data_IF_600104525317
#
_entry.id   IF_600104525317
#
_cell.length_a   1.000
_cell.length_b   1.000
_cell.length_c   1.000
_cell.angle_alpha   90.00
_cell.angle_beta   90.00
_cell.angle_gamma   90.00
#
_symmetry.space_group_name_H-M   'P 1'
#
loop_
_entity.id
_entity.type
_entity.pdbx_description
1 polymer ?
#
# COMPACT_ATOMS: atom_id res chain seq x y z
N UNK A 1 -17.63 -8.70 18.26
CA UNK A 1 -17.43 -7.70 19.16
C UNK A 1 -16.29 -6.54 19.12
N UNK A 2 -16.59 -5.48 19.52
CA UNK A 2 -16.10 -4.25 19.01
C UNK A 2 -14.64 -4.28 19.69
N UNK A 3 -14.19 -4.72 20.62
CA UNK A 3 -12.64 -5.12 21.26
C UNK A 3 -11.64 -5.80 20.26
N UNK A 4 -10.97 -4.90 20.12
CA UNK A 4 -9.51 -5.52 18.97
C UNK A 4 -9.85 -5.76 17.97
N UNK A 5 -10.75 -4.95 16.99
CA UNK A 5 -10.13 -5.07 15.25
C UNK A 5 -9.12 -3.69 15.21
N UNK A 6 -7.87 -4.36 14.74
CA UNK A 6 -6.65 -3.43 13.99
C UNK A 6 -7.19 -3.66 12.25
N UNK A 7 -6.66 -2.29 11.75
CA UNK A 7 -6.70 -1.77 10.33
C UNK A 7 -5.86 -3.24 9.65
N UNK A 8 -6.50 -3.63 8.51
CA UNK A 8 -5.78 -4.82 7.82
C UNK A 8 -4.82 -4.15 6.62
N UNK A 9 -3.60 -4.73 6.69
CA UNK A 9 -2.84 -3.97 5.65
C UNK A 9 -3.55 -3.80 3.70
N UNK A 10 -4.29 -4.43 3.87
CA UNK A 10 -5.03 -4.35 2.34
C UNK A 10 -6.79 -3.61 2.52
N UNK A 11 -7.28 -3.22 3.73
CA UNK A 11 -8.11 -2.55 3.84
C UNK A 11 -8.10 -0.84 3.67
N UNK A 12 -8.72 0.09 3.17
CA UNK A 12 -8.77 1.06 3.24
C UNK A 12 -9.34 1.58 4.20
N UNK A 13 -8.62 3.33 4.39
CA UNK A 13 -9.31 3.83 5.46
C UNK A 13 -10.65 3.81 5.45
N UNK A 14 -11.27 4.29 4.13
CA UNK A 14 -12.83 4.33 4.21
C UNK A 14 -13.90 2.99 3.91
N UNK A 15 -13.62 1.77 3.87
CA UNK A 15 -14.02 0.37 4.16
C UNK A 15 -13.65 0.38 5.59
N UNK A 16 -12.58 0.97 6.44
CA UNK A 16 -12.50 0.43 8.27
C UNK A 16 -13.90 1.32 8.73
N UNK A 17 -13.49 2.90 7.88
CA UNK A 17 -14.37 3.70 9.09
C UNK A 17 -16.16 3.09 8.77
N UNK A 18 -16.72 2.28 7.64
CA UNK A 18 -17.85 1.80 7.15
C UNK A 18 -18.13 0.82 8.22
N UNK A 19 -17.43 -0.28 8.42
CA UNK A 19 -17.22 -2.06 8.81
C UNK A 19 -17.27 -0.90 10.58
N UNK A 20 -16.64 -0.02 11.00
CA UNK A 20 -17.14 0.11 12.29
C UNK A 20 -17.96 1.18 12.59
N UNK A 21 -18.57 1.83 11.59
CA UNK A 21 -19.97 2.34 11.88
C UNK A 21 -21.10 1.37 11.70
N UNK A 22 -20.98 0.30 11.26
CA UNK A 22 -22.01 -1.12 10.61
C UNK A 22 -21.81 -1.64 12.56
N UNK A 23 -20.83 -2.14 12.43
CA UNK A 23 -20.81 -2.87 13.70
C UNK A 23 -20.88 -1.75 15.44
N UNK A 24 -20.82 -0.51 15.48
CA UNK A 24 -21.24 0.38 16.31
C UNK A 24 -22.99 0.40 16.62
N UNK A 25 -23.27 0.57 15.30
CA UNK A 25 -24.75 0.40 15.51
C UNK A 25 -25.44 -0.79 15.70
N UNK A 26 -24.70 -1.97 15.47
CA UNK A 26 -25.19 -3.39 16.08
C UNK A 26 -24.58 -3.53 17.40
N UNK A 27 -23.69 -2.91 18.09
CA UNK A 27 -23.68 -3.15 19.27
C UNK A 27 -24.56 -2.17 20.09
N UNK A 28 -24.78 -1.23 19.45
CA UNK A 28 -25.63 0.29 20.22
C UNK A 28 -26.90 0.47 19.99
N UNK A 29 -27.85 -0.54 19.52
CA UNK A 29 -29.40 -0.19 18.47
C UNK A 29 -30.16 1.08 19.03
N UNK A 30 -29.65 1.19 20.64
CA UNK A 30 -31.00 1.55 21.31
C UNK A 30 -29.84 2.99 21.88
N UNK A 31 -28.99 3.29 21.50
CA UNK A 31 -28.19 4.17 22.08
C UNK A 31 -28.33 5.44 21.25
N UNK A 32 -28.03 6.94 22.13
CA UNK A 32 -28.59 7.84 21.04
C UNK A 32 -27.76 8.18 19.97
N UNK A 33 -27.58 8.94 18.79
CA UNK A 33 -26.86 9.12 17.78
C UNK A 33 -25.71 9.67 18.05
N UNK A 34 -25.21 10.63 18.75
CA UNK A 34 -24.34 11.08 19.05
C UNK A 34 -23.38 10.62 20.25
N UNK A 35 -23.99 9.31 21.09
CA UNK A 35 -23.13 8.21 21.38
C UNK A 35 -22.28 7.33 20.52
N UNK A 36 -23.17 7.09 19.62
CA UNK A 36 -22.68 6.01 18.57
C UNK A 36 -21.74 6.84 17.84
N UNK A 37 -22.03 7.62 16.86
CA UNK A 37 -20.32 8.51 16.29
C UNK A 37 -19.33 9.28 17.43
N UNK A 38 -19.64 9.20 18.58
CA UNK A 38 -18.66 9.84 19.54
C UNK A 38 -17.79 8.29 19.90
N UNK A 39 -18.62 6.99 19.68
CA UNK A 39 -18.08 6.16 20.35
C UNK A 39 -17.59 5.23 19.01
N UNK A 40 -17.90 5.10 17.62
CA UNK A 40 -17.17 5.13 16.08
C UNK A 40 -16.36 5.93 15.83
N UNK A 41 -16.07 7.36 16.39
CA UNK A 41 -15.25 7.46 16.20
C UNK A 41 -13.59 7.29 16.94
N UNK A 42 -14.08 7.27 18.45
CA UNK A 42 -12.97 6.53 19.29
C UNK A 42 -12.17 5.12 18.82
N UNK A 43 -13.16 4.33 18.39
CA UNK A 43 -12.98 2.59 17.93
C UNK A 43 -12.35 2.96 16.31
N UNK A 44 -12.47 4.12 15.88
CA UNK A 44 -11.70 4.17 14.28
C UNK A 44 -10.12 4.59 14.71
N UNK A 45 -10.59 5.26 15.63
CA UNK A 45 -9.06 6.15 15.86
C UNK A 45 -7.84 5.05 16.54
N UNK A 46 -8.60 4.25 17.49
CA UNK A 46 -8.11 2.91 17.97
C UNK A 46 -7.65 2.00 16.91
N UNK A 47 -8.17 1.62 16.13
CA UNK A 47 -8.33 0.68 14.72
C UNK A 47 -7.26 0.99 13.20
N UNK A 48 -6.53 2.58 13.30
CA UNK A 48 -6.08 2.66 12.92
C UNK A 48 -4.18 2.20 12.39
N UNK A 49 -4.21 1.28 13.40
CA UNK A 49 -3.03 0.51 13.64
C UNK A 49 -1.54 0.78 13.81
N UNK A 50 -1.22 2.28 13.08
CA UNK A 50 -0.32 3.22 13.47
C UNK A 50 -0.56 3.85 13.96
N UNK A 51 0.62 4.41 15.15
CA UNK A 51 0.53 5.54 16.43
C UNK A 51 0.42 6.67 15.90
N UNK A 52 1.26 6.84 14.74
CA UNK A 52 2.01 7.91 14.79
C UNK A 52 0.51 8.92 14.11
N UNK A 53 -0.24 7.93 13.24
CA UNK A 53 -1.33 8.59 12.31
C UNK A 53 -2.20 8.53 13.42
N UNK A 54 -2.97 7.03 14.49
CA UNK A 54 -3.42 7.35 15.27
C UNK A 54 -3.12 9.14 16.38
N UNK A 55 -2.07 9.36 16.64
CA UNK A 55 -1.89 10.63 17.55
C UNK A 55 -2.00 11.82 16.49
N UNK A 56 -1.85 11.42 14.90
CA UNK A 56 -2.12 13.21 14.39
C UNK A 56 -3.42 13.15 14.25
N UNK A 57 -4.38 12.32 14.25
CA UNK A 57 -5.90 12.07 14.07
C UNK A 57 -6.53 12.76 15.26
N UNK A 58 -5.59 12.05 16.79
CA UNK A 58 -5.69 12.38 17.83
C UNK A 58 -5.79 13.84 18.23
N UNK A 59 -4.82 14.73 17.92
CA UNK A 59 -4.43 15.57 17.93
C UNK A 59 -5.31 17.06 17.16
N UNK A 60 -5.76 16.67 15.84
CA UNK A 60 -6.80 17.50 15.45
C UNK A 60 -8.27 17.22 16.06
N UNK A 61 -8.62 16.80 16.49
CA UNK A 61 -9.72 16.67 17.59
C UNK A 61 -11.08 16.42 16.82
N UNK A 62 -11.02 15.39 15.66
CA UNK A 62 -12.28 15.31 15.23
C UNK A 62 -13.39 15.23 15.88
N UNK A 63 -14.84 15.93 15.49
CA UNK A 63 -15.89 15.81 16.56
C UNK A 63 -16.80 14.79 16.46
N UNK A 64 -16.85 13.90 15.04
CA UNK A 64 -17.46 12.67 14.39
C UNK A 64 -16.71 11.76 13.73
N UNK A 65 -17.32 10.76 13.86
CA UNK A 65 -16.43 9.59 12.67
C UNK A 65 -15.82 10.19 11.00
N UNK A 66 -16.83 11.18 10.45
CA UNK A 66 -16.53 11.29 9.23
C UNK A 66 -15.04 12.44 9.19
N UNK A 67 -15.10 13.27 10.21
CA UNK A 67 -14.14 14.33 10.70
C UNK A 67 -12.88 13.49 10.68
N UNK A 68 -12.70 12.48 11.63
CA UNK A 68 -11.66 11.40 11.60
C UNK A 68 -10.98 11.04 10.87
N UNK A 69 -12.37 10.43 9.54
CA UNK A 69 -11.95 10.19 8.40
C UNK A 69 -10.75 10.43 7.59
N UNK A 70 -11.99 12.08 7.09
CA UNK A 70 -11.39 12.89 6.56
C UNK A 70 -9.44 13.29 7.02
N UNK A 71 -9.57 13.57 8.09
CA UNK A 71 -8.09 13.77 8.52
C UNK A 71 -7.32 12.10 7.72
N UNK A 72 -7.16 11.39 8.50
CA UNK A 72 -6.75 9.98 8.01
C UNK A 72 -6.73 10.09 6.62
N UNK A 73 -7.75 10.46 6.00
CA UNK A 73 -6.91 10.32 4.32
C UNK A 73 -6.65 11.06 4.00
N UNK A 74 -6.25 12.40 4.47
CA UNK A 74 -5.65 13.23 3.64
C UNK A 74 -4.39 13.12 4.17
N UNK A 75 -3.57 12.52 5.79
CA UNK A 75 -2.43 11.79 6.27
C UNK A 75 -2.09 10.85 5.04
N UNK A 76 -3.12 10.11 4.51
CA UNK A 76 -2.61 8.63 3.71
C UNK A 76 -2.12 9.40 2.48
N UNK A 77 -2.74 9.94 1.89
CA UNK A 77 -2.99 10.64 0.78
C UNK A 77 -1.46 11.67 0.75
N UNK A 78 -0.93 12.29 1.73
CA UNK A 78 0.19 13.34 1.63
C UNK A 78 1.55 12.15 2.12
N UNK A 79 1.69 11.20 2.94
CA UNK A 79 2.42 10.20 2.99
C UNK A 79 2.72 9.81 1.48
N UNK A 80 1.25 9.05 0.56
CA UNK A 80 1.54 8.71 -0.97
C UNK A 80 2.41 9.71 -1.75
N UNK A 81 1.67 10.69 -2.22
CA UNK A 81 2.60 11.81 -2.61
C UNK A 81 4.43 12.13 -2.52
N UNK A 82 4.47 12.23 -0.89
CA UNK A 82 5.83 12.56 -0.78
C UNK A 82 6.82 11.16 -0.86
N UNK A 83 6.34 9.66 -0.42
CA UNK A 83 7.06 8.71 -0.86
C UNK A 83 7.09 8.85 -2.77
N UNK A 84 6.20 9.55 -3.15
CA UNK A 84 6.60 9.47 -4.66
C UNK A 84 7.18 10.27 -5.75
N UNK A 85 7.81 11.16 -4.80
CA UNK A 85 8.59 12.02 -4.75
C UNK A 85 10.10 11.91 -3.79
N UNK A 86 10.07 10.67 -3.28
CA UNK A 86 11.16 10.85 -3.10
C UNK A 86 11.57 11.14 -1.32
N UNK A 87 10.56 11.91 -1.20
CA UNK A 87 11.16 12.84 0.47
C UNK A 87 10.80 11.83 1.82
N UNK A 88 9.94 10.98 1.54
CA UNK A 88 9.80 10.48 2.76
C UNK A 88 9.97 8.79 2.52
N UNK A 89 11.06 8.37 3.20
CA UNK A 89 11.46 6.75 3.73
C UNK A 89 10.69 6.70 4.82
N UNK A 90 9.26 6.10 4.71
CA UNK A 90 8.89 5.36 5.77
C UNK A 90 8.38 3.84 5.29
N UNK A 91 8.98 3.14 6.00
CA UNK A 91 8.81 1.93 5.72
C UNK A 91 7.54 1.10 6.46
N UNK A 92 6.31 0.85 5.49
CA UNK A 92 5.97 -0.27 5.93
C UNK A 92 4.66 -0.59 4.97
N UNK A 93 3.95 -1.49 4.35
CA UNK A 93 2.74 -2.61 3.60
C UNK A 93 3.03 -2.03 2.33
N UNK A 94 3.75 -2.05 1.32
CA UNK A 94 3.42 -3.14 0.07
C UNK A 94 2.29 -2.14 -0.42
N UNK A 95 3.00 -1.09 -1.57
CA UNK A 95 2.52 -1.66 -3.20
C UNK A 95 3.07 -2.29 -3.98
N UNK A 96 2.22 -3.49 -4.11
CA UNK A 96 2.14 -4.42 -5.44
C UNK A 96 2.99 -3.84 -6.72
N UNK A 97 3.91 -3.31 -6.63
CA UNK A 97 5.01 -3.04 -7.96
C UNK A 97 6.16 -4.22 -7.92
N UNK A 98 5.65 -5.43 -8.18
CA UNK A 98 6.51 -6.36 -8.02
C UNK A 98 8.16 -5.66 -8.55
N UNK A 99 9.31 -5.36 -8.25
CA UNK A 99 10.20 -4.75 -8.65
C UNK A 99 10.47 -5.28 -10.05
N UNK A 100 10.55 -4.54 -10.64
CA UNK A 100 11.06 -5.33 -12.05
C UNK A 100 12.09 -5.67 -11.94
N UNK A 101 12.54 -7.11 -11.73
CA UNK A 101 13.74 -7.44 -11.89
C UNK A 101 14.48 -7.16 -13.17
N UNK A 102 15.59 -5.52 -12.85
CA UNK A 102 16.28 -5.14 -13.82
C UNK A 102 17.50 -6.84 -14.27
N UNK A 103 17.72 -7.78 -13.24
CA UNK A 103 18.97 -8.97 -13.88
C UNK A 103 17.96 -9.50 -15.06
N UNK A 104 16.55 -9.77 -14.58
CA UNK A 104 16.56 -10.57 -16.36
C UNK A 104 16.03 -9.63 -17.16
N UNK A 105 16.56 -8.64 -17.45
CA UNK A 105 16.87 -7.62 -18.71
C UNK A 105 18.46 -8.15 -18.95
N UNK A 106 19.13 -7.72 -18.04
CA UNK A 106 20.56 -8.21 -17.95
C UNK A 106 21.22 -9.57 -18.22
N UNK A 107 20.06 -10.31 -18.04
CA UNK A 107 20.16 -11.92 -18.15
C UNK A 107 19.49 -12.48 -19.84
N UNK A 108 18.96 -11.63 -20.20
CA UNK A 108 18.27 -11.77 -21.69
C UNK A 108 19.14 -11.01 -22.53
N UNK A 109 19.83 -9.89 -22.07
CA UNK A 109 20.74 -8.89 -22.99
C UNK A 109 21.96 -10.16 -23.15
N UNK A 110 22.84 -11.09 -22.12
CA UNK A 110 23.68 -11.58 -22.27
C UNK A 110 23.03 -12.62 -22.79
N UNK A 111 22.15 -13.21 -22.95
CA UNK A 111 21.54 -14.42 -23.94
C UNK A 111 21.32 -14.06 -25.16
N UNK A 112 20.87 -12.87 -25.49
CA UNK A 112 21.33 -12.31 -27.12
C UNK A 112 22.19 -12.44 -27.48
N UNK A 113 23.26 -11.48 -26.58
CA UNK A 113 24.78 -11.66 -27.21
C UNK A 113 25.39 -12.70 -27.01
N UNK A 114 25.11 -13.92 -26.57
CA UNK A 114 25.72 -14.93 -26.78
C UNK A 114 25.04 -16.09 -27.85
N UNK A 115 23.61 -15.57 -28.36
CA UNK A 115 23.13 -16.07 -29.64
C UNK A 115 23.91 -15.51 -30.75
N UNK A 116 24.01 -14.42 -30.71
CA UNK A 116 24.78 -13.49 -31.49
C UNK A 116 25.93 -13.51 -32.10
N UNK A 117 26.59 -13.74 -30.52
CA UNK A 117 28.44 -14.49 -31.27
C UNK A 117 28.28 -16.09 -31.93
N UNK A 118 27.72 -16.99 -31.14
CA UNK A 118 27.76 -18.24 -31.85
C UNK A 118 27.20 -18.09 -33.07
N UNK A 119 26.09 -17.79 -33.59
CA UNK A 119 25.89 -16.86 -35.58
C UNK A 119 27.37 -16.87 -35.76
N UNK A 120 27.95 -15.83 -35.31
CA UNK A 120 29.05 -15.10 -35.77
C UNK A 120 30.10 -16.19 -36.43
N UNK A 121 30.23 -17.25 -35.23
CA UNK A 121 31.38 -17.79 -35.30
C UNK A 121 31.35 -19.44 -35.98
N UNK A 122 29.86 -19.58 -36.06
CA UNK A 122 29.33 -20.76 -37.11
C UNK A 122 29.45 -20.03 -38.64
N UNK A 123 29.19 -18.68 -38.87
CA UNK A 123 29.30 -18.20 -40.05
C UNK A 123 30.63 -18.22 -40.65
N UNK A 124 31.61 -18.03 -39.46
CA UNK A 124 33.33 -17.88 -39.98
C UNK A 124 33.87 -19.52 -40.61
N UNK A 125 33.20 -20.86 -39.65
CA UNK A 125 34.02 -21.78 -39.64
C UNK A 125 32.92 -22.10 -40.86
N UNK A 126 31.84 -21.72 -41.37
CA UNK A 126 31.15 -22.33 -42.67
C UNK A 126 32.01 -21.63 -44.33
N UNK A 127 32.42 -20.79 -43.74
CA UNK A 127 33.46 -20.03 -45.05
C UNK A 127 34.65 -20.29 -45.19
N UNK A 128 34.91 -20.96 -44.30
CA UNK A 128 36.77 -21.18 -44.21
C UNK A 128 36.41 -22.78 -45.00
N UNK A 129 35.48 -23.40 -44.99
CA UNK A 129 35.71 -24.75 -46.07
C UNK A 129 34.84 -24.72 -47.23
N UNK A 130 34.96 -23.43 -47.97
CA UNK A 130 34.68 -23.28 -49.37
C UNK A 130 35.42 -22.58 -50.20
N UNK A 131 36.87 -22.95 -49.87
CA UNK A 131 37.99 -22.45 -50.73
C UNK A 131 38.91 -23.33 -50.48
N UNK A 132 38.77 -24.74 -51.12
CA UNK A 132 39.26 -25.49 -51.37
C UNK A 132 39.04 -26.69 -52.94
#
# INVERSE_FOLDING_TARGET
MLKNRARKPDESIPQLAQEIKRLTLQAYPEAPYETIETLARDYFIDSLGDTDTKWRVYQSRPRNLSDAVVVAVELESFFLAETKKGNLRRPIARAVVPPANDGDKVEKQMKFLGEALETLTSNFEKNADTDS
#
